data_IF_376421179060
#
_entry.id   IF_376421179060
#
_cell.length_a   1.000
_cell.length_b   1.000
_cell.length_c   1.000
_cell.angle_alpha   90.00
_cell.angle_beta   90.00
_cell.angle_gamma   90.00
#
_symmetry.space_group_name_H-M   'P 1'
#
loop_
_entity.id
_entity.type
_entity.pdbx_description
1 polymer ?
#
# COMPACT_ATOMS: atom_id res chain seq x y z
N UNK A 1 -6.30 21.31 -7.41
CA UNK A 1 -6.87 21.97 -6.22
C UNK A 1 -5.97 22.19 -5.42
N UNK A 2 -5.62 22.71 -4.33
CA UNK A 2 -5.04 23.04 -3.59
C UNK A 2 -5.32 22.73 -2.52
N UNK A 3 -5.30 21.80 -1.51
CA UNK A 3 -5.81 21.24 -0.33
C UNK A 3 -4.42 21.94 1.02
N UNK A 4 -5.71 22.66 1.23
CA UNK A 4 -4.64 23.47 1.94
C UNK A 4 -4.92 22.76 3.93
N UNK A 5 -3.64 22.36 4.47
CA UNK A 5 -3.74 21.60 5.49
C UNK A 5 -3.87 22.67 6.56
N UNK A 6 -5.11 22.62 7.58
CA UNK A 6 -5.18 23.50 8.67
C UNK A 6 -4.93 22.23 9.97
N UNK A 7 -3.79 23.21 10.88
CA UNK A 7 -3.93 22.07 11.80
C UNK A 7 -4.86 22.11 13.13
N UNK A 8 -5.11 21.32 13.50
CA UNK A 8 -6.25 20.56 14.13
C UNK A 8 -6.97 21.32 15.49
N UNK A 9 -6.20 22.04 15.53
CA UNK A 9 -6.53 22.70 17.16
C UNK A 9 -7.37 24.37 16.48
N UNK A 10 -6.79 24.91 15.36
CA UNK A 10 -7.32 26.25 14.86
C UNK A 10 -8.63 26.03 13.93
N UNK A 11 -8.87 24.76 13.31
CA UNK A 11 -10.15 24.20 13.18
C UNK A 11 -11.34 24.40 14.95
N UNK A 12 -10.98 23.52 15.47
CA UNK A 12 -11.84 23.59 16.62
C UNK A 12 -11.75 24.68 17.41
N UNK A 13 -10.83 25.46 17.23
CA UNK A 13 -11.22 26.97 17.95
C UNK A 13 -12.13 28.00 16.82
N UNK A 14 -12.22 28.03 15.52
CA UNK A 14 -11.92 28.89 14.55
C UNK A 14 -13.12 28.80 13.66
N UNK A 15 -13.24 26.87 13.48
CA UNK A 15 -14.32 26.80 12.46
C UNK A 15 -15.59 26.01 13.26
N UNK A 16 -15.49 25.01 14.18
CA UNK A 16 -16.67 24.42 14.92
C UNK A 16 -17.05 25.29 15.34
N UNK A 17 -16.80 26.18 15.70
CA UNK A 17 -18.21 26.97 16.55
C UNK A 17 -19.25 28.09 15.98
N UNK A 18 -18.54 28.04 14.82
CA UNK A 18 -19.12 28.71 13.31
C UNK A 18 -20.08 27.41 12.53
N UNK A 19 -19.80 25.81 13.09
CA UNK A 19 -20.75 25.54 11.66
C UNK A 19 -21.65 25.14 12.72
N UNK A 20 -23.31 25.19 11.74
CA UNK A 20 -24.02 24.69 12.41
C UNK A 20 -24.57 23.46 12.99
N UNK A 21 -24.82 23.28 14.08
CA UNK A 21 -25.02 21.77 14.61
C UNK A 21 -25.39 20.88 13.84
N UNK A 22 -26.22 21.49 12.73
CA UNK A 22 -26.98 20.19 11.69
C UNK A 22 -25.96 19.73 10.67
N UNK A 23 -25.05 20.85 10.67
CA UNK A 23 -23.90 20.15 9.82
C UNK A 23 -22.72 19.04 10.49
N UNK A 24 -22.74 19.55 11.84
CA UNK A 24 -21.90 18.79 12.41
C UNK A 24 -22.07 17.08 12.64
N UNK A 25 -20.77 16.18 12.71
CA UNK A 25 -21.60 14.78 12.23
C UNK A 25 -21.75 14.14 13.81
N UNK A 26 -23.18 13.46 14.00
CA UNK A 26 -23.59 13.39 15.02
C UNK A 26 -22.35 12.77 16.14
N UNK A 27 -22.43 13.28 17.46
CA UNK A 27 -21.43 12.67 18.93
C UNK A 27 -21.64 11.21 18.35
N UNK A 28 -21.67 10.74 17.30
CA UNK A 28 -21.56 9.39 17.48
C UNK A 28 -20.91 8.78 19.05
N UNK A 29 -21.91 8.40 20.43
CA UNK A 29 -21.03 7.86 21.13
C UNK A 29 -20.12 6.58 20.67
N UNK A 30 -18.75 7.05 21.62
CA UNK A 30 -17.38 6.45 21.42
C UNK A 30 -17.88 4.82 21.09
N UNK A 31 -18.66 3.84 21.02
CA UNK A 31 -19.23 2.67 21.04
C UNK A 31 -19.56 2.63 19.63
N UNK A 32 -19.61 3.36 18.67
CA UNK A 32 -20.28 3.16 17.57
C UNK A 32 -19.49 3.76 16.11
N UNK A 33 -18.44 3.36 15.92
CA UNK A 33 -17.88 3.75 14.65
C UNK A 33 -18.42 2.53 14.04
N UNK A 34 -18.78 2.84 12.62
CA UNK A 34 -18.97 1.74 11.76
C UNK A 34 -18.31 1.20 10.99
N UNK A 35 -17.23 0.95 11.49
CA UNK A 35 -15.98 0.01 11.12
C UNK A 35 -15.67 -0.75 11.95
N UNK A 36 -16.18 -0.96 13.20
CA UNK A 36 -16.07 -1.92 14.43
C UNK A 36 -14.96 -1.96 14.89
N UNK A 37 -14.29 -1.30 14.38
CA UNK A 37 -12.19 -0.86 14.93
C UNK A 37 -12.25 0.37 15.82
N UNK A 38 -11.05 -0.12 17.29
CA UNK A 38 -10.89 0.72 18.30
C UNK A 38 -10.41 2.21 17.51
N UNK A 39 -10.83 3.03 18.26
CA UNK A 39 -10.65 4.72 17.80
C UNK A 39 -8.97 4.75 18.19
N UNK A 40 -8.16 3.71 18.79
CA UNK A 40 -6.75 4.09 19.03
C UNK A 40 -6.32 3.29 17.61
N UNK A 41 -6.68 2.18 16.93
CA UNK A 41 -6.65 1.71 15.42
C UNK A 41 -6.50 2.87 14.68
N UNK A 42 -7.84 3.21 14.70
CA UNK A 42 -7.90 4.42 13.58
C UNK A 42 -6.96 5.63 13.54
N UNK A 43 -6.55 6.27 14.69
CA UNK A 43 -6.19 7.39 15.07
C UNK A 43 -4.45 7.05 14.08
N UNK A 44 -3.87 5.33 14.37
CA UNK A 44 -2.78 4.79 13.98
C UNK A 44 -3.23 4.94 12.08
N UNK A 45 -3.94 4.31 11.85
CA UNK A 45 -3.84 4.76 10.50
C UNK A 45 -3.66 5.83 9.94
N UNK A 46 -4.21 6.73 10.83
CA UNK A 46 -4.34 8.19 10.43
C UNK A 46 -2.78 8.59 9.85
N UNK A 47 -2.00 8.18 11.59
CA UNK A 47 -0.95 8.33 11.67
C UNK A 47 0.10 8.34 10.41
N UNK A 48 -0.29 6.95 10.17
CA UNK A 48 0.70 6.33 9.60
C UNK A 48 0.30 6.15 7.73
N UNK A 49 -0.49 7.07 7.69
CA UNK A 49 -0.95 8.15 6.37
C UNK A 49 -2.25 6.95 5.20
N UNK A 50 -2.16 5.47 5.95
CA UNK A 50 -3.40 4.73 5.10
C UNK A 50 -4.72 4.84 4.64
N UNK A 51 -4.58 6.31 5.03
CA UNK A 51 -6.03 6.86 4.54
C UNK A 51 -6.60 6.31 2.64
N UNK A 52 -5.33 6.85 2.52
CA UNK A 52 -5.55 6.59 0.63
C UNK A 52 -5.63 5.05 0.43
N UNK A 53 -5.17 4.30 0.87
CA UNK A 53 -5.28 2.96 0.86
C UNK A 53 -6.70 2.50 0.71
N UNK A 54 -6.95 1.51 -0.37
CA UNK A 54 -7.98 1.12 -0.86
C UNK A 54 -7.92 -0.38 -0.12
N UNK A 55 -6.71 -0.93 0.35
CA UNK A 55 -6.51 -2.48 1.20
C UNK A 55 -5.38 -2.18 1.88
N UNK A 56 -5.51 -2.83 3.03
CA UNK A 56 -4.00 -3.13 3.75
C UNK A 56 -4.34 -4.20 4.50
N UNK A 57 -3.01 -5.07 4.43
CA UNK A 57 -2.42 -6.00 5.01
C UNK A 57 -2.54 -6.45 6.22
N UNK A 58 -3.21 -6.46 7.09
CA UNK A 58 -2.71 -6.50 9.07
C UNK A 58 -2.51 -7.61 9.62
N UNK A 59 -1.73 -8.03 10.13
CA UNK A 59 -0.95 -9.09 11.06
C UNK A 59 -1.43 -9.13 11.86
N UNK A 60 -2.22 -9.67 12.64
CA UNK A 60 -2.62 -9.86 14.60
C UNK A 60 -1.32 -10.90 15.21
N UNK A 61 -0.35 -10.04 15.71
CA UNK A 61 0.84 -10.00 16.16
C UNK A 61 0.54 -11.26 17.29
N UNK A 62 -0.15 -11.19 17.69
CA UNK A 62 -0.52 -11.71 19.47
C UNK A 62 -0.64 -13.25 18.55
N UNK A 63 -1.23 -13.50 17.36
CA UNK A 63 -1.36 -15.02 16.74
C UNK A 63 -0.08 -15.36 15.99
N UNK A 64 0.52 -14.21 15.45
CA UNK A 64 1.66 -14.49 13.87
C UNK A 64 2.89 -15.05 15.20
N UNK A 65 3.25 -16.35 14.34
CA UNK A 65 4.12 -17.44 14.92
C UNK A 65 6.02 -16.57 14.21
N UNK A 66 5.51 -15.19 13.65
CA UNK A 66 6.63 -15.15 12.87
C UNK A 66 7.46 -16.03 11.74
N UNK A 67 6.88 -17.47 11.49
CA UNK A 67 7.21 -18.29 10.72
C UNK A 67 7.41 -17.79 9.17
N UNK A 68 6.95 -16.85 8.83
CA UNK A 68 7.20 -16.53 6.97
C UNK A 68 6.66 -16.84 6.40
N UNK A 69 5.91 -18.38 6.68
CA UNK A 69 5.10 -18.91 5.65
C UNK A 69 4.44 -18.50 4.22
N UNK A 70 4.16 -16.92 5.20
CA UNK A 70 2.85 -16.11 4.18
C UNK A 70 3.76 -15.39 2.94
N UNK A 71 5.13 -15.14 3.27
CA UNK A 71 5.85 -14.10 2.32
C UNK A 71 6.61 -15.96 1.61
N UNK A 72 7.15 -17.03 1.90
CA UNK A 72 7.31 -18.08 1.06
C UNK A 72 6.03 -18.53 0.34
N UNK A 73 4.60 -18.21 0.76
CA UNK A 73 3.28 -18.92 -0.38
C UNK A 73 3.76 -17.83 -1.63
N UNK A 74 3.65 -16.47 -0.88
CA UNK A 74 3.99 -15.60 -1.97
C UNK A 74 4.38 -15.56 -3.10
N UNK A 75 6.15 -15.90 -2.38
CA UNK A 75 7.12 -16.21 -3.06
C UNK A 75 7.09 -17.26 -4.30
N UNK A 76 6.17 -18.20 -3.78
CA UNK A 76 6.09 -19.43 -4.77
C UNK A 76 5.20 -19.17 -5.72
N UNK A 77 4.24 -18.53 -5.39
CA UNK A 77 3.04 -17.84 -6.88
C UNK A 77 3.84 -16.85 -7.40
N UNK A 78 5.35 -16.35 -7.56
CA UNK A 78 5.55 -15.50 -7.77
C UNK A 78 6.83 -15.32 -8.27
N UNK A 79 7.27 -16.61 -8.77
CA UNK A 79 8.60 -16.42 -9.16
C UNK A 79 10.00 -16.51 -8.67
N UNK A 80 9.50 -16.89 -7.43
CA UNK A 80 10.95 -16.61 -5.96
C UNK A 80 10.39 -15.29 -5.37
N UNK A 81 9.89 -14.01 -5.84
CA UNK A 81 9.81 -12.85 -5.58
C UNK A 81 8.46 -12.39 -4.66
N UNK A 82 8.98 -12.66 -3.30
CA UNK A 82 7.64 -12.17 -2.40
C UNK A 82 7.14 -10.84 -3.06
N UNK A 83 5.75 -10.08 -3.08
CA UNK A 83 5.27 -9.05 -3.65
C UNK A 83 4.74 -8.26 -1.98
N UNK A 84 4.99 -8.50 -1.11
CA UNK A 84 5.00 -7.86 0.18
C UNK A 84 6.20 -8.78 1.33
N UNK A 85 6.26 -7.62 2.43
CA UNK A 85 7.63 -8.36 3.35
C UNK A 85 6.62 -8.06 4.59
N UNK A 86 6.58 -8.94 5.66
CA UNK A 86 6.15 -9.16 7.28
C UNK A 86 6.15 -7.83 7.90
N UNK A 87 7.46 -6.88 7.31
CA UNK A 87 7.48 -5.47 7.98
C UNK A 87 7.03 -4.76 8.40
N UNK A 88 6.65 -3.67 9.37
CA UNK A 88 6.09 -2.54 9.25
C UNK A 88 5.47 -1.96 10.80
N UNK A 89 4.96 -1.14 10.86
CA UNK A 89 4.59 -0.25 12.10
C UNK A 89 3.37 -1.18 12.61
N UNK A 90 3.50 -1.49 14.09
CA UNK A 90 2.50 -2.10 14.67
C UNK A 90 2.56 -0.99 16.09
N UNK A 91 0.81 -1.47 16.17
CA UNK A 91 -0.12 -0.69 17.38
C UNK A 91 -0.89 -1.83 17.65
N UNK A 92 -1.13 -2.20 19.15
CA UNK A 92 -2.40 -2.74 20.07
C UNK A 92 -2.53 -4.16 18.99
N UNK A 93 -1.02 -4.86 19.36
CA UNK A 93 -1.13 -5.88 18.65
C UNK A 93 -1.69 -6.40 17.10
N UNK A 94 -1.82 -5.39 16.27
CA UNK A 94 -2.08 -5.42 14.80
C UNK A 94 -0.78 -4.56 13.75
N UNK A 95 0.04 -5.22 13.11
CA UNK A 95 0.60 -4.93 12.02
C UNK A 95 0.53 -4.84 10.72
N UNK A 96 0.75 -3.18 10.21
CA UNK A 96 0.03 -3.62 8.87
C UNK A 96 1.66 -3.32 8.36
N UNK A 97 1.86 -4.85 7.38
CA UNK A 97 2.50 -4.89 6.49
C UNK A 97 2.86 -4.29 5.08
N UNK A 98 4.33 -4.15 4.68
CA UNK A 98 4.71 -3.26 3.86
C UNK A 98 3.96 -4.62 2.76
N UNK A 99 2.95 -3.97 2.18
CA UNK A 99 2.02 -4.53 1.42
C UNK A 99 1.18 -3.38 0.16
N UNK A 100 1.44 -3.55 -0.80
CA UNK A 100 0.63 -2.41 -1.35
C UNK A 100 -0.84 -2.06 -1.27
N UNK A 101 -1.40 -0.94 -0.86
CA UNK A 101 -2.21 -0.66 -0.63
C UNK A 101 -3.56 -0.12 -1.34
N UNK A 102 -3.73 -0.61 -2.73
CA UNK A 102 -3.95 -0.15 -3.85
C UNK A 102 -4.62 1.03 -3.56
N UNK A 103 -3.76 2.25 -3.43
CA UNK A 103 -4.48 3.63 -2.95
C UNK A 103 -6.11 4.09 -4.26
N UNK A 104 -6.70 4.69 -3.31
CA UNK A 104 -7.85 5.86 -4.12
C UNK A 104 -7.30 6.15 -5.26
N UNK A 105 -5.93 7.16 -4.97
CA UNK A 105 -5.07 7.91 -5.79
C UNK A 105 -3.57 7.51 -5.74
N UNK A 106 -3.31 6.75 -7.36
CA UNK A 106 -1.90 6.05 -6.92
C UNK A 106 -1.43 6.61 -7.55
N UNK A 107 -0.06 7.76 -7.07
CA UNK A 107 0.85 8.15 -7.61
C UNK A 107 2.19 7.61 -8.58
N UNK A 108 2.21 6.10 -8.08
CA UNK A 108 2.85 5.02 -8.76
C UNK A 108 2.67 5.32 -10.38
N UNK A 109 1.20 5.29 -10.45
CA UNK A 109 0.04 5.01 -11.80
C UNK A 109 0.54 6.08 -13.13
N UNK A 110 0.14 7.46 -12.03
CA UNK A 110 0.59 8.81 -13.31
C UNK A 110 2.17 8.50 -13.25
N UNK A 111 2.88 8.09 -12.57
CA UNK A 111 4.41 8.44 -13.23
C UNK A 111 5.11 7.32 -14.10
N UNK A 112 4.33 5.99 -14.41
CA UNK A 112 4.38 4.95 -15.18
C UNK A 112 4.67 5.91 -16.86
N UNK A 113 5.72 5.77 -17.29
CA UNK A 113 5.93 5.88 -18.59
C UNK A 113 5.52 5.54 -19.82
N UNK A 114 5.23 3.93 -19.52
CA UNK A 114 4.58 2.75 -20.22
C UNK A 114 3.65 2.41 -19.95
N UNK A 115 2.83 3.02 -19.13
CA UNK A 115 1.28 2.29 -18.88
C UNK A 115 1.02 1.27 -18.05
N UNK A 116 2.80 0.66 -17.85
CA UNK A 116 2.49 -1.13 -17.06
C UNK A 116 1.35 -1.31 -15.81
N UNK A 117 1.73 0.22 -14.95
CA UNK A 117 0.88 0.16 -14.40
C UNK A 117 -0.20 0.88 -14.59
N UNK A 118 -1.96 0.09 -14.40
CA UNK A 118 -2.84 0.39 -14.14
C UNK A 118 -3.92 -0.18 -12.70
N UNK A 119 -5.12 0.32 -13.18
CA UNK A 119 -6.23 -0.09 -12.24
C UNK A 119 -6.83 -1.30 -13.27
N UNK A 120 -6.93 -2.60 -12.44
CA UNK A 120 -8.18 -2.86 -12.76
C UNK A 120 -9.43 -3.28 -12.36
N UNK A 121 -10.00 -3.60 -13.25
CA UNK A 121 -11.73 -3.70 -13.15
C UNK A 121 -11.86 -3.86 -11.72
N UNK A 122 -11.47 -4.71 -10.91
CA UNK A 122 -11.39 -5.08 -9.59
C UNK A 122 -11.07 -3.71 -8.84
N UNK A 123 -10.48 -2.91 -9.29
CA UNK A 123 -10.18 -1.63 -8.46
C UNK A 123 -8.64 -1.56 -7.59
N UNK A 124 -8.46 -3.07 -8.47
CA UNK A 124 -7.01 -2.96 -7.51
C UNK A 124 -5.94 -2.68 -8.88
N UNK A 125 -4.66 -1.80 -8.26
CA UNK A 125 -3.63 -1.53 -8.87
C UNK A 125 -2.71 -2.63 -9.15
N UNK A 126 -1.92 -2.63 -10.72
CA UNK A 126 -1.73 -3.69 -10.87
C UNK A 126 -0.35 -3.59 -11.98
N UNK A 127 0.64 -4.07 -11.74
CA UNK A 127 2.14 -4.00 -13.04
C UNK A 127 1.50 -5.25 -13.56
N UNK A 128 2.10 -4.49 -15.13
CA UNK A 128 1.96 -5.70 -16.45
C UNK A 128 3.30 -5.78 -16.42
N UNK A 129 3.97 -6.72 -16.14
CA UNK A 129 5.47 -6.95 -16.27
C UNK A 129 6.10 -7.32 -17.69
N UNK A 130 5.17 -7.53 -18.92
CA UNK A 130 5.46 -7.39 -19.94
C UNK A 130 5.98 -5.52 -20.54
N UNK A 131 4.76 -5.16 -19.79
CA UNK A 131 4.98 -3.68 -20.59
C UNK A 131 6.18 -2.84 -19.42
N UNK A 132 6.43 -3.72 -18.45
CA UNK A 132 7.25 -2.81 -17.68
C UNK A 132 8.64 -2.64 -18.11
N UNK A 133 9.65 -1.59 -18.05
CA UNK A 133 10.64 -1.75 -18.77
C UNK A 133 11.74 -1.51 -17.06
N UNK A 134 11.32 -1.78 -15.75
CA UNK A 134 12.23 -1.11 -15.25
C UNK A 134 12.93 0.00 -14.73
N UNK A 135 12.14 1.01 -14.57
CA UNK A 135 13.07 2.84 -14.49
C UNK A 135 12.84 2.58 -13.24
N UNK A 136 12.58 2.01 -12.51
CA UNK A 136 12.18 2.41 -10.86
C UNK A 136 11.36 3.43 -10.62
N UNK A 137 10.50 4.34 -11.63
CA UNK A 137 9.90 5.85 -11.01
C UNK A 137 8.98 5.29 -10.14
N UNK A 138 7.84 3.94 -10.40
CA UNK A 138 7.39 4.26 -8.95
C UNK A 138 7.53 3.48 -8.15
N UNK A 139 8.55 2.84 -8.11
CA UNK A 139 9.14 2.92 -6.50
C UNK A 139 9.45 3.87 -5.62
N UNK A 140 10.16 4.30 -6.75
CA UNK A 140 10.97 5.70 -5.97
C UNK A 140 9.20 6.67 -5.93
N UNK A 141 8.56 7.02 -6.09
CA UNK A 141 7.10 7.47 -5.92
C UNK A 141 5.89 7.08 -4.91
N UNK A 142 6.28 5.72 -4.59
CA UNK A 142 5.32 5.13 -3.49
C UNK A 142 5.69 5.63 -2.17
N UNK A 143 5.08 6.23 -1.33
CA UNK A 143 5.00 6.64 -0.32
C UNK A 143 5.22 5.94 1.18
N UNK A 144 4.90 4.77 0.81
CA UNK A 144 4.68 3.67 1.72
C UNK A 144 6.06 2.62 1.14
N UNK A 145 6.62 2.57 0.33
CA UNK A 145 8.15 1.90 -0.24
C UNK A 145 7.10 0.29 -0.44
N UNK A 146 6.36 0.64 -0.99
CA UNK A 146 5.70 -1.00 -1.13
C UNK A 146 5.94 -1.15 -2.72
N UNK A 147 6.81 -0.96 -3.29
CA UNK A 147 7.33 -1.17 -4.69
C UNK A 147 8.25 -1.49 -4.67
N UNK A 148 8.91 -2.52 -5.30
CA UNK A 148 10.35 -3.05 -4.81
C UNK A 148 10.84 -3.38 -6.69
N UNK A 149 11.75 -2.93 -6.70
CA UNK A 149 12.89 -3.69 -8.02
C UNK A 149 12.69 -5.04 -7.50
N UNK A 150 12.85 -5.90 -8.69
CA UNK A 150 13.53 -7.39 -8.56
C UNK A 150 13.86 -8.08 -9.60
N UNK A 151 14.89 -8.91 -9.82
CA UNK A 151 15.41 -9.51 -10.54
C UNK A 151 14.11 -10.38 -11.36
N UNK A 152 14.17 -10.67 -12.82
CA UNK A 152 13.35 -11.30 -13.68
C UNK A 152 14.06 -12.45 -13.60
N UNK A 153 13.29 -13.72 -13.84
CA UNK A 153 13.32 -14.98 -13.89
C UNK A 153 12.62 -15.65 -14.98
N UNK A 154 13.68 -16.92 -15.55
CA UNK A 154 12.46 -17.72 -16.67
C UNK A 154 12.15 -18.74 -15.79
N UNK A 155 11.03 -19.64 -16.86
CA UNK A 155 10.31 -20.56 -16.37
C UNK A 155 11.58 -22.11 -15.67
N UNK A 156 12.62 -21.57 -16.04
CA UNK A 156 13.91 -22.87 -15.54
C UNK A 156 14.40 -22.41 -13.96
N UNK A 157 13.58 -20.85 -13.68
CA UNK A 157 14.49 -20.32 -12.59
C UNK A 157 15.19 -19.58 -13.04
N UNK A 158 15.98 -19.63 -13.45
CA UNK A 158 17.40 -18.65 -14.24
C UNK A 158 17.30 -16.96 -14.68
N UNK A 159 17.99 -16.16 -14.04
CA UNK A 159 17.92 -14.68 -14.61
C UNK A 159 17.74 -14.47 -16.28
N UNK A 160 16.88 -13.73 -16.26
CA UNK A 160 16.82 -13.42 -17.80
C UNK A 160 17.64 -11.71 -17.40
N UNK A 161 18.55 -12.19 -18.64
CA UNK A 161 19.34 -10.74 -18.68
C UNK A 161 19.78 -10.15 -20.08
N UNK A 162 19.89 -9.00 -19.92
CA UNK A 162 19.77 -7.93 -21.22
C UNK A 162 21.24 -8.31 -21.93
N UNK A 163 20.97 -8.73 -23.40
CA UNK A 163 21.76 -9.00 -24.28
C UNK A 163 23.07 -8.01 -24.70
N UNK A 164 22.64 -6.45 -24.19
CA UNK A 164 23.86 -5.85 -24.46
C UNK A 164 24.40 -5.67 -23.36
N UNK A 165 24.06 -5.56 -21.84
CA UNK A 165 24.76 -5.36 -20.74
C UNK A 165 25.37 -6.61 -19.48
N UNK A 166 24.50 -7.74 -20.42
CA UNK A 166 25.06 -8.75 -19.72
C UNK A 166 24.50 -8.95 -18.33
N UNK A 167 23.30 -7.91 -17.80
CA UNK A 167 22.87 -7.50 -16.55
C UNK A 167 21.14 -8.39 -16.46
N UNK A 168 21.25 -9.04 -14.88
CA UNK A 168 19.88 -9.44 -15.09
C UNK A 168 18.88 -7.75 -15.36
N UNK A 169 17.76 -8.51 -15.61
CA UNK A 169 16.08 -7.23 -16.17
C UNK A 169 15.74 -7.31 -15.22
N UNK A 170 15.51 -6.00 -14.76
CA UNK A 170 15.33 -5.76 -13.11
C UNK A 170 13.56 -5.15 -13.55
N UNK A 171 12.35 -5.60 -12.92
CA UNK A 171 11.00 -5.03 -12.78
C UNK A 171 10.72 -4.59 -11.66
N UNK A 172 9.50 -3.91 -11.99
CA UNK A 172 9.21 -2.73 -10.70
C UNK A 172 7.70 -4.55 -10.06
N UNK A 173 7.85 -4.75 -9.20
CA UNK A 173 6.52 -5.69 -8.11
C UNK A 173 6.18 -5.06 -7.36
N UNK A 174 4.91 -5.38 -6.60
CA UNK A 174 4.20 -5.58 -5.43
C UNK A 174 3.16 -6.35 -5.01
N UNK A 175 2.50 -6.21 -4.05
CA UNK A 175 1.67 -7.18 -3.85
C UNK A 175 0.24 -6.56 -4.79
N UNK A 176 -0.30 -7.57 -5.27
CA UNK A 176 -1.34 -7.61 -6.60
C UNK A 176 -3.00 -8.60 -6.44
N UNK A 177 -2.77 -8.67 -5.42
CA UNK A 177 -4.04 -9.06 -4.27
C UNK A 177 -3.98 -10.83 -4.97
N UNK A 178 -3.05 -11.02 -5.16
CA UNK A 178 -3.10 -12.68 -6.27
C UNK A 178 -3.48 -12.40 -7.42
N UNK A 179 -3.20 -11.63 -8.26
CA UNK A 179 -4.09 -11.56 -9.42
C UNK A 179 -3.14 -12.18 -10.61
#
# INVERSE_FOLDING_TARGET
>A
VDILRVPTHLVERHVLPNVPESLLPDKASDEESGSGLPQSLVDFFVDQRTINGRASMLIDTDRCTACDECVNACAATHGGNPRFKRHGPVHDGKQVTNACMHCADPVCLIGCPTGAIHRHESGAVVIDDATCIGCATCANACPYDNITMVEIRDDKGQFIVDEQSGQPIMKATKCDLCY
#
